data_IF_156742596549
#
_entry.id   IF_156742596549
#
_cell.length_a   1.000
_cell.length_b   1.000
_cell.length_c   1.000
_cell.angle_alpha   90.00
_cell.angle_beta   90.00
_cell.angle_gamma   90.00
#
_symmetry.space_group_name_H-M   'P 1'
#
loop_
_entity.id
_entity.type
_entity.pdbx_description
1 polymer ?
#
# COMPACT_ATOMS: atom_id res chain seq x y z
N UNK A 1 2.46 -6.15 -9.30
CA UNK A 1 1.59 -5.82 -9.82
C UNK A 1 2.11 -5.32 -11.47
N UNK A 2 1.66 -5.33 -12.61
CA UNK A 2 2.20 -4.89 -13.86
C UNK A 2 1.92 -3.66 -14.16
N UNK A 3 0.36 -3.21 -13.67
CA UNK A 3 -0.03 -2.16 -13.38
C UNK A 3 -0.40 -1.36 -12.51
N UNK A 4 -0.78 -0.33 -12.10
CA UNK A 4 -1.21 0.48 -10.90
C UNK A 4 -1.93 1.82 -11.65
N UNK A 5 -3.12 2.21 -10.41
CA UNK A 5 -3.26 3.38 -10.86
C UNK A 5 -3.49 4.13 -9.62
N UNK A 6 -2.99 5.45 -9.05
CA UNK A 6 -3.66 6.04 -8.07
C UNK A 6 -4.37 7.64 -8.17
N UNK A 7 -5.73 8.00 -7.69
CA UNK A 7 -5.82 9.03 -8.10
C UNK A 7 -6.02 9.83 -6.47
N UNK A 8 -5.87 11.01 -6.20
CA UNK A 8 -6.04 11.97 -4.88
C UNK A 8 -6.71 13.03 -4.73
N UNK A 9 -7.78 13.10 -4.11
CA UNK A 9 -8.48 14.47 -3.87
C UNK A 9 -8.52 15.00 -2.55
N UNK A 10 -8.14 16.16 -2.72
CA UNK A 10 -7.39 17.50 -1.62
C UNK A 10 -8.95 18.35 -1.01
N UNK A 11 -9.38 18.25 -0.10
CA UNK A 11 -11.06 18.85 0.17
C UNK A 11 -10.74 19.93 1.19
N UNK A 12 -10.61 20.84 1.46
CA UNK A 12 -11.19 22.02 2.70
C UNK A 12 -12.06 21.61 3.92
N UNK A 13 -11.88 21.63 4.83
CA UNK A 13 -13.14 21.54 6.13
C UNK A 13 -12.59 22.46 7.11
N UNK A 14 -13.55 22.90 8.07
CA UNK A 14 -13.78 23.51 9.52
C UNK A 14 -12.78 22.89 10.69
N UNK A 15 -11.50 22.49 10.19
CA UNK A 15 -10.51 21.62 10.56
C UNK A 15 -9.35 22.09 10.73
N UNK A 16 -8.30 22.01 12.00
CA UNK A 16 -7.01 22.57 11.51
C UNK A 16 -6.13 21.71 10.68
N UNK A 17 -5.19 22.50 10.13
CA UNK A 17 -4.73 21.81 8.98
C UNK A 17 -3.40 21.34 9.66
N UNK A 18 -3.29 19.81 8.38
CA UNK A 18 -2.01 18.69 8.93
C UNK A 18 -2.09 18.00 7.85
N UNK A 19 -1.67 16.47 7.73
CA UNK A 19 -2.14 15.93 6.84
C UNK A 19 -0.35 14.94 7.19
N UNK A 20 0.62 15.42 6.37
CA UNK A 20 1.78 14.78 6.84
C UNK A 20 2.48 15.39 8.13
N UNK A 21 2.68 14.92 8.56
CA UNK A 21 3.10 14.48 10.20
C UNK A 21 3.63 12.64 10.61
N UNK A 22 3.90 12.91 12.08
CA UNK A 22 4.16 11.76 12.85
C UNK A 22 4.77 10.60 11.78
N UNK A 23 6.10 10.62 11.36
CA UNK A 23 6.44 9.60 10.77
C UNK A 23 6.41 8.87 9.55
N UNK A 24 5.31 9.92 8.38
CA UNK A 24 4.36 9.03 7.87
C UNK A 24 5.03 9.03 6.45
N UNK A 25 6.39 9.71 6.48
CA UNK A 25 6.96 10.05 5.80
C UNK A 25 6.64 10.19 3.83
N UNK A 26 5.78 10.81 3.90
CA UNK A 26 4.83 11.84 2.90
C UNK A 26 4.16 10.63 2.38
N UNK A 27 2.49 10.27 2.87
CA UNK A 27 1.99 9.32 2.84
C UNK A 27 2.39 7.94 2.77
N UNK A 28 3.77 7.14 2.99
CA UNK A 28 4.06 6.18 2.69
C UNK A 28 3.46 5.24 4.22
N UNK A 29 3.08 5.93 5.18
CA UNK A 29 2.13 5.03 5.83
C UNK A 29 0.74 4.79 5.57
N UNK A 30 0.09 5.38 4.87
CA UNK A 30 -1.12 5.19 4.46
C UNK A 30 -1.25 4.25 3.10
N UNK A 31 0.08 4.96 2.44
CA UNK A 31 0.56 3.57 1.23
C UNK A 31 0.40 2.25 1.70
N UNK A 32 1.14 1.70 2.22
CA UNK A 32 1.81 0.56 3.61
C UNK A 32 0.59 0.13 4.21
N UNK A 33 -0.12 1.09 4.83
CA UNK A 33 -1.10 0.46 4.97
C UNK A 33 -2.49 -0.33 4.26
N UNK A 34 -2.71 0.61 3.00
CA UNK A 34 -3.45 0.51 2.23
C UNK A 34 -3.11 -1.10 1.58
N UNK A 35 -1.96 -1.21 1.21
CA UNK A 35 -1.54 -2.54 0.03
C UNK A 35 -1.25 -3.67 1.16
N UNK A 36 -0.54 -3.57 2.67
CA UNK A 36 -0.91 -4.43 3.52
C UNK A 36 -2.67 -4.92 3.68
N UNK A 37 -3.85 -4.17 3.97
CA UNK A 37 -4.31 -4.34 4.17
C UNK A 37 -5.00 -4.84 2.99
N UNK A 38 -4.83 -4.15 1.65
CA UNK A 38 -5.51 -5.52 0.15
C UNK A 38 -4.91 -6.64 0.69
N UNK A 39 -3.62 -6.80 0.89
CA UNK A 39 -2.82 -8.34 0.99
C UNK A 39 -3.88 -9.41 1.97
N UNK A 40 -4.20 -9.00 3.03
CA UNK A 40 -4.76 -9.73 3.57
C UNK A 40 -6.42 -10.05 3.76
N UNK A 41 -7.19 -8.85 2.82
CA UNK A 41 -8.61 -8.88 2.40
C UNK A 41 -8.64 -10.12 1.10
N UNK A 42 -7.70 -10.15 0.11
CA UNK A 42 -7.42 -10.78 -0.96
C UNK A 42 -7.20 -12.35 -0.19
N UNK A 43 -5.99 -12.75 0.75
CA UNK A 43 -5.62 -13.64 1.08
C UNK A 43 -7.22 -14.63 1.86
N UNK A 44 -7.93 -13.52 2.75
CA UNK A 44 -9.35 -14.06 3.13
C UNK A 44 -9.98 -14.34 2.20
N UNK A 45 -10.21 -13.88 1.09
CA UNK A 45 -11.61 -13.71 0.08
C UNK A 45 -11.22 -15.30 -0.70
N UNK A 46 -9.94 -15.53 -1.08
CA UNK A 46 -9.48 -16.57 -1.82
C UNK A 46 -8.89 -18.00 -0.84
N UNK A 47 -9.17 -17.86 0.20
CA UNK A 47 -8.65 -19.03 1.75
C UNK A 47 -7.33 -19.39 1.44
N UNK A 48 -6.14 -18.34 1.31
CA UNK A 48 -4.86 -18.43 1.14
C UNK A 48 -4.36 -18.17 2.55
N UNK A 49 -3.00 -18.27 3.05
CA UNK A 49 -2.26 -17.53 3.66
C UNK A 49 -1.64 -16.79 3.35
N UNK A 50 -1.64 -15.57 3.89
CA UNK A 50 -1.46 -14.36 3.90
C UNK A 50 0.28 -14.34 3.58
N UNK A 51 0.82 -14.81 4.28
CA UNK A 51 2.31 -14.78 4.54
C UNK A 51 2.74 -15.68 3.08
N UNK A 52 2.27 -16.79 2.62
CA UNK A 52 2.36 -17.34 1.00
C UNK A 52 2.24 -16.67 0.18
N UNK A 53 0.76 -15.46 0.25
CA UNK A 53 0.10 -14.89 -1.08
C UNK A 53 1.51 -13.43 -1.15
N UNK A 54 2.27 -13.58 -0.26
CA UNK A 54 2.93 -12.34 -0.19
C UNK A 54 4.39 -12.31 -0.61
N UNK A 55 5.28 -13.83 -0.33
CA UNK A 55 6.13 -14.59 -0.98
C UNK A 55 5.60 -14.84 -2.21
N UNK A 56 4.73 -15.03 -3.10
CA UNK A 56 4.68 -15.45 -4.15
C UNK A 56 4.82 -14.16 -5.10
N UNK A 57 4.09 -13.56 -4.60
CA UNK A 57 4.03 -11.79 -5.27
C UNK A 57 5.44 -10.70 -4.61
N UNK A 58 6.20 -10.86 -4.17
CA UNK A 58 7.57 -10.55 -3.95
C UNK A 58 8.34 -10.10 -4.92
N UNK A 59 8.78 -8.91 -4.99
CA UNK A 59 9.94 -8.45 -5.95
C UNK A 59 11.05 -9.29 -5.85
N UNK A 60 11.55 -9.70 -7.14
CA UNK A 60 12.35 -11.01 -6.75
C UNK A 60 14.33 -10.05 -6.64
N UNK A 61 14.91 -10.59 -5.33
CA UNK A 61 16.35 -9.53 -5.76
C UNK A 61 16.71 -9.55 -6.46
N UNK A 62 16.92 -9.89 -7.73
CA UNK A 62 17.38 -9.91 -9.10
C UNK A 62 16.78 -8.95 -10.00
N UNK A 63 15.71 -8.33 -9.77
CA UNK A 63 14.90 -7.31 -10.55
C UNK A 63 15.45 -6.01 -9.75
N UNK A 64 15.70 -5.98 -8.99
CA UNK A 64 16.18 -4.38 -8.46
C UNK A 64 17.38 -3.83 -9.39
N UNK A 65 17.61 -2.71 -9.32
CA UNK A 65 16.61 -1.39 -9.73
C UNK A 65 15.69 -2.13 -10.72
N UNK A 66 14.48 -2.33 -10.24
CA UNK A 66 13.51 -2.08 -11.33
C UNK A 66 12.98 -0.22 -12.22
N UNK A 67 12.66 -0.71 -13.34
CA UNK A 67 12.54 0.95 -13.67
C UNK A 67 10.67 0.84 -13.61
#
# INVERSE_FOLDING_TARGET
FKEAFVEVDAVHTNKAPGGIAYRCSFRVTEASYLIERAMDNLATVWAKDPAELRLKNFIKPECFAYL
#
